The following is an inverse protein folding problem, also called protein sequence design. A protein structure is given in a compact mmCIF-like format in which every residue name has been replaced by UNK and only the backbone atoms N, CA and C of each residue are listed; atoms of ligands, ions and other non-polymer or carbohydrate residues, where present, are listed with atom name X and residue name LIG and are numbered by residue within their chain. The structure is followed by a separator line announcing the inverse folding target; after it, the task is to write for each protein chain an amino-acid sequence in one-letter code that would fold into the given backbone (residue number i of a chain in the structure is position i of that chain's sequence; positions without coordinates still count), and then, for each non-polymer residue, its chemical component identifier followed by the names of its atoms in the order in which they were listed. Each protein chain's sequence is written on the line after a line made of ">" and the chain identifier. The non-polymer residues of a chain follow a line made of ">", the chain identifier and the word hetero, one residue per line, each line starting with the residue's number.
data_IF_665117096659
#
_entry.id   IF_665117096659
#
_cell.length_a   1.000
_cell.length_b   1.000
_cell.length_c   1.000
_cell.angle_alpha   90.00
_cell.angle_beta   90.00
_cell.angle_gamma   90.00
#
_symmetry.space_group_name_H-M   'P 1'
#
loop_
_entity.id
_entity.type
_entity.pdbx_description
1 polymer ?
#
# COMPACT_ATOMS: atom_id res chain seq x y z
N UNK A 1 -14.84 -15.73 7.00
CA UNK A 1 -13.75 -15.56 6.20
C UNK A 1 -13.26 -13.85 6.41
N UNK A 2 -12.17 -14.48 6.44
CA UNK A 2 -11.14 -13.19 7.11
C UNK A 2 -10.95 -12.48 5.43
N UNK A 3 -11.52 -10.76 5.74
CA UNK A 3 -11.27 -10.19 4.19
C UNK A 3 -10.15 -9.70 4.47
N UNK A 4 -8.95 -9.45 3.03
CA UNK A 4 -7.79 -9.22 2.85
C UNK A 4 -7.34 -8.17 1.97
N UNK A 5 -7.03 -7.09 2.11
CA UNK A 5 -7.06 -5.64 1.69
C UNK A 5 -5.34 -5.34 1.46
N UNK A 6 -4.81 -5.02 0.06
CA UNK A 6 -3.45 -4.38 0.20
C UNK A 6 -3.67 -2.84 -0.13
N UNK A 7 -2.95 -2.53 1.31
CA UNK A 7 -2.43 -1.13 1.48
C UNK A 7 -1.74 -0.57 0.65
N UNK A 8 -1.75 0.68 -0.38
CA UNK A 8 -0.53 0.82 -1.14
C UNK A 8 -0.13 2.42 -0.11
N UNK A 9 0.24 3.02 0.36
CA UNK A 9 0.60 4.62 0.66
C UNK A 9 1.95 4.92 -0.38
N UNK A 10 1.23 6.01 -1.17
CA UNK A 10 2.53 6.62 -1.92
C UNK A 10 2.79 8.18 -1.79
N UNK A 11 3.66 8.48 -2.37
CA UNK A 11 4.67 10.15 -1.90
C UNK A 11 3.91 11.65 -2.14
N UNK A 12 2.00 11.46 -2.10
CA UNK A 12 1.51 12.55 -1.96
C UNK A 12 1.56 12.89 -0.48
N UNK A 13 1.25 14.71 -0.29
CA UNK A 13 0.40 15.42 0.63
C UNK A 13 -0.65 14.16 1.23
N UNK A 14 -0.63 13.95 2.85
CA UNK A 14 -1.52 13.37 3.41
C UNK A 14 -1.47 11.56 3.76
N UNK A 15 -0.08 11.60 4.13
CA UNK A 15 0.32 9.85 4.88
C UNK A 15 -0.87 9.76 6.02
N UNK A 16 -1.06 10.88 6.27
CA UNK A 16 -2.13 10.63 7.63
C UNK A 16 -3.40 9.45 7.18
N UNK A 17 -3.76 9.92 5.79
CA UNK A 17 -4.74 8.94 5.72
C UNK A 17 -4.16 7.73 5.48
N UNK A 18 -3.53 7.59 4.80
CA UNK A 18 -3.01 5.81 4.65
C UNK A 18 -3.17 5.34 6.61
N UNK A 19 -2.54 5.66 7.21
CA UNK A 19 -2.13 5.49 8.75
C UNK A 19 -3.89 5.46 9.08
N UNK A 20 -4.71 6.23 8.90
CA UNK A 20 -6.42 5.81 9.52
C UNK A 20 -6.94 5.03 8.93
N UNK A 21 -6.36 4.55 7.45
CA UNK A 21 -7.08 3.77 7.02
C UNK A 21 -6.84 1.97 7.34
N UNK A 22 -5.61 2.12 7.68
CA UNK A 22 -4.74 1.30 8.21
C UNK A 22 -6.00 0.84 9.84
N UNK A 23 -5.91 1.72 10.59
CA UNK A 23 -6.30 2.13 11.76
C UNK A 23 -8.04 1.15 11.86
N UNK A 24 -8.54 1.42 10.42
CA UNK A 24 -9.86 1.37 10.55
C UNK A 24 -10.04 -0.03 10.10
N UNK A 25 -9.56 -0.36 9.39
CA UNK A 25 -9.73 -1.72 8.79
C UNK A 25 -9.21 -2.67 9.81
N UNK A 26 -8.53 -2.62 10.77
CA UNK A 26 -7.99 -3.12 11.80
C UNK A 26 -9.11 -3.38 12.88
N UNK A 27 -9.54 -2.16 13.00
CA UNK A 27 -10.74 -2.48 14.29
C UNK A 27 -11.93 -2.70 13.30
N UNK A 28 -12.52 -2.97 12.06
CA UNK A 28 -13.06 -3.71 11.29
C UNK A 28 -12.51 -5.46 11.17
N UNK A 29 -11.30 -5.76 11.34
CA UNK A 29 -10.78 -7.44 11.26
C UNK A 29 -10.72 -7.48 9.90
N UNK A 30 -10.27 -6.44 9.43
CA UNK A 30 -9.76 -6.82 7.68
C UNK A 30 -8.08 -7.29 8.15
N UNK A 31 -8.08 -8.39 7.03
CA UNK A 31 -6.24 -8.22 7.30
C UNK A 31 -5.66 -7.31 5.88
N UNK A 32 -4.82 -6.44 6.30
CA UNK A 32 -3.30 -5.57 5.77
C UNK A 32 -2.06 -5.90 5.22
N UNK A 33 -2.42 -5.99 4.50
CA UNK A 33 -0.83 -6.13 3.11
C UNK A 33 -0.29 -4.71 3.16
N UNK A 34 0.44 -4.54 3.75
CA UNK A 34 1.15 -2.43 3.40
C UNK A 34 2.05 -2.87 2.78
N UNK A 35 2.04 -2.03 1.31
CA UNK A 35 3.55 -1.26 0.83
C UNK A 35 3.39 -0.44 0.58
N UNK A 36 4.51 0.67 1.21
CA UNK A 36 5.36 1.86 1.38
C UNK A 36 6.11 2.75 0.14
N UNK A 37 6.01 2.99 -0.07
CA UNK A 37 6.61 3.62 -1.48
C UNK A 37 7.81 4.62 -1.07
N UNK A 38 9.02 5.00 -1.34
CA UNK A 38 10.07 5.53 -0.98
C UNK A 38 9.59 6.71 -0.90
N UNK A 39 8.89 7.53 -1.89
CA UNK A 39 8.48 8.86 -1.64
C UNK A 39 7.46 9.26 -0.56
N UNK A 40 6.28 7.84 -0.29
CA UNK A 40 5.89 8.19 0.95
C UNK A 40 6.72 8.13 2.26
N UNK A 41 8.22 7.14 2.50
CA UNK A 41 8.43 7.28 3.69
C UNK A 41 9.07 8.40 3.80
N UNK A 42 9.88 9.39 2.88
CA UNK A 42 9.82 11.15 2.84
C UNK A 42 9.20 12.15 3.52
N UNK A 43 7.70 11.73 3.11
CA UNK A 43 6.45 12.63 3.09
C UNK A 43 6.25 12.33 4.75
N UNK A 44 5.91 10.64 5.37
CA UNK A 44 6.14 10.42 6.56
C UNK A 44 7.09 11.22 7.54
N UNK A 45 7.90 11.22 6.77
CA UNK A 45 8.83 12.33 7.80
C UNK A 45 8.83 13.30 7.84
N UNK A 46 8.57 14.22 6.59
CA UNK A 46 8.02 15.74 6.49
C UNK A 46 6.78 15.74 7.29
N UNK A 47 6.01 15.61 6.97
CA UNK A 47 4.34 15.58 7.63
C UNK A 47 4.11 15.08 9.12
N UNK A 48 4.56 13.82 9.50
CA UNK A 48 4.28 13.36 10.46
C UNK A 48 5.18 12.96 11.79
N UNK A 49 4.83 13.08 12.96
CA UNK A 49 5.50 12.11 13.81
C UNK A 49 5.92 11.11 14.22
N UNK A 50 5.23 10.29 13.52
CA UNK A 50 5.17 9.13 13.14
C UNK A 50 6.50 8.24 12.91
N UNK A 51 6.91 7.57 13.41
CA UNK A 51 8.03 6.25 13.15
C UNK A 51 7.35 5.20 12.50
N UNK A 52 8.40 5.04 11.16
CA UNK A 52 8.43 3.56 10.58
C UNK A 52 7.65 2.46 11.30
N UNK A 53 8.30 2.30 12.48
CA UNK A 53 7.81 1.16 13.12
C UNK A 53 6.52 1.20 13.95
N UNK A 54 6.13 2.50 13.78
CA UNK A 54 4.52 2.86 14.26
C UNK A 54 3.91 2.51 13.46
N UNK A 55 3.92 2.87 12.07
CA UNK A 55 3.39 2.80 10.58
C UNK A 55 3.14 0.91 11.02
N UNK A 56 3.99 0.59 10.79
CA UNK A 56 4.30 -0.82 10.09
C UNK A 56 3.70 -1.48 11.16
N UNK A 57 3.23 -1.85 12.02
CA UNK A 57 2.85 -2.51 13.02
C UNK A 57 1.48 -2.31 13.02
N UNK A 58 0.80 -1.13 12.58
CA UNK A 58 -0.85 -0.58 12.11
C UNK A 58 -1.37 -2.15 11.15
N UNK A 59 -0.38 -2.53 10.36
CA UNK A 59 -0.64 -3.45 9.36
C UNK A 59 -0.24 -5.03 9.76
N UNK A 60 -1.32 -6.28 9.20
CA UNK A 60 -0.62 -7.40 9.39
C UNK A 60 0.37 -7.80 8.73
N UNK A 61 0.67 -7.62 7.70
CA UNK A 61 2.43 -7.71 6.75
C UNK A 61 2.42 -6.83 6.47
N UNK A 62 3.61 -6.58 6.41
CA UNK A 62 4.57 -5.41 5.47
C UNK A 62 5.41 -5.82 3.99
N UNK A 63 5.77 -5.51 3.09
CA UNK A 63 6.44 -5.91 2.25
C UNK A 63 7.14 -4.63 1.96
N UNK A 64 8.44 -4.77 1.35
CA UNK A 64 9.43 -3.99 0.64
C UNK A 64 9.02 -3.77 -0.46
N UNK A 65 8.90 -2.35 -0.91
CA UNK A 65 8.72 -1.83 -2.04
C UNK A 65 9.62 -2.21 -3.30
N UNK A 66 10.47 -2.75 -2.84
CA UNK A 66 11.73 -3.06 -3.69
C UNK A 66 11.22 -4.59 -4.10
N UNK A 67 11.06 -5.54 -3.59
CA UNK A 67 10.56 -7.00 -3.56
C UNK A 67 9.28 -6.88 -5.02
N UNK A 68 9.69 -7.36 -5.90
CA UNK A 68 9.03 -7.08 -7.07
C UNK A 68 8.04 -8.51 -7.02
N UNK A 69 8.75 -9.67 -6.76
CA UNK A 69 8.17 -10.96 -6.42
C UNK A 69 7.06 -10.83 -5.72
N UNK A 70 6.47 -10.50 -4.23
CA UNK A 70 6.42 -10.93 -3.59
C UNK A 70 4.75 -11.09 -3.80
N UNK A 71 4.29 -12.02 -3.01
CA UNK A 71 2.99 -12.88 -3.27
C UNK A 71 1.81 -11.67 -3.41
N UNK A 72 1.38 -10.57 -3.34
CA UNK A 72 0.90 -9.26 -3.47
C UNK A 72 0.35 -9.05 -4.97
N UNK A 73 2.28 -9.08 -5.59
CA UNK A 73 1.93 -9.27 -6.97
C UNK A 73 2.14 -10.62 -8.03
N UNK A 74 1.36 -11.62 -7.43
CA UNK A 74 0.85 -12.51 -7.55
C UNK A 74 -0.78 -13.03 -7.86
N UNK A 75 -1.04 -13.15 -9.10
CA UNK A 75 -2.35 -13.26 -9.68
C UNK A 75 -3.23 -14.32 -8.83
N UNK A 76 -2.13 -15.46 -8.34
CA UNK A 76 -2.82 -16.40 -7.35
C UNK A 76 -3.02 -16.26 -5.66
N UNK A 77 -2.57 -15.13 -5.69
CA UNK A 77 -2.86 -14.57 -3.95
C UNK A 77 -3.95 -13.60 -3.90
N UNK A 78 -5.16 -14.16 -3.20
CA UNK A 78 -6.54 -13.60 -3.24
C UNK A 78 -6.87 -12.61 -2.52
N UNK A 79 -7.19 -11.42 -3.17
CA UNK A 79 -7.09 -10.40 -2.01
C UNK A 79 -8.46 -9.86 -2.44
N UNK A 80 -9.49 -8.96 -1.41
CA UNK A 80 -11.04 -8.54 -1.62
C UNK A 80 -10.10 -6.73 -2.49
N UNK A 81 -9.36 -6.42 -2.65
CA UNK A 81 -9.08 -5.21 -3.08
C UNK A 81 -7.77 -4.59 -2.73
N UNK A 82 -7.40 -3.12 -3.19
CA UNK A 82 -6.59 -2.54 -2.77
C UNK A 82 -6.89 -0.94 -2.89
N UNK A 83 -6.37 -0.67 -1.69
CA UNK A 83 -6.70 0.76 -1.49
C UNK A 83 -5.12 1.69 -1.39
N UNK A 84 -5.01 2.31 -2.35
CA UNK A 84 -3.69 3.52 -2.19
C UNK A 84 -4.27 4.54 -2.03
N UNK A 85 -4.05 5.31 -0.88
CA UNK A 85 -4.16 6.49 0.43
C UNK A 85 -2.81 7.26 1.12
N UNK A 86 -2.42 8.09 0.35
CA UNK A 86 -2.24 8.77 -0.82
C UNK A 86 -2.54 8.42 -2.18
N UNK A 87 -2.37 8.40 -2.77
CA UNK A 87 -1.86 8.22 -4.30
C UNK A 87 -1.76 9.52 -4.49
N UNK A 88 0.02 9.39 -4.99
CA UNK A 88 0.65 10.40 -5.81
C UNK A 88 -0.01 10.66 -7.42
N UNK A 89 0.50 12.06 -8.22
CA UNK A 89 0.30 11.80 -9.36
C UNK A 89 0.81 10.62 -10.15
N UNK A 90 2.50 10.66 -10.13
CA UNK A 90 3.59 9.42 -10.34
C UNK A 90 2.80 7.91 -10.54
N UNK A 91 2.14 7.94 -8.89
CA UNK A 91 2.08 6.68 -9.00
C UNK A 91 0.58 6.12 -10.01
N UNK A 92 -0.24 7.49 -10.03
CA UNK A 92 -1.88 6.91 -10.40
C UNK A 92 -1.19 7.19 -11.60
N UNK A 93 -0.12 7.85 -13.15
CA UNK A 93 0.34 7.69 -13.99
C UNK A 93 0.16 6.16 -14.05
N UNK A 94 1.72 5.50 -13.23
CA UNK A 94 2.17 4.78 -13.81
C UNK A 94 0.83 3.25 -13.59
N UNK A 95 0.12 3.33 -12.62
CA UNK A 95 -1.34 2.40 -12.57
C UNK A 95 -2.21 2.30 -14.11
N UNK A 96 -2.31 3.74 -13.94
CA UNK A 96 -3.09 3.38 -15.68
C UNK A 96 -2.71 3.21 -16.73
N UNK A 97 -1.29 3.57 -16.80
CA UNK A 97 -0.61 3.09 -17.86
C UNK A 97 0.07 1.58 -17.72
N UNK A 98 0.13 0.96 -16.49
CA UNK A 98 0.34 -0.68 -16.47
C UNK A 98 1.97 -0.48 -16.40
N UNK A 99 2.52 0.57 -15.77
CA UNK A 99 4.17 0.38 -15.71
C UNK A 99 4.18 0.05 -14.10
N UNK A 100 4.54 -1.42 -13.93
CA UNK A 100 4.93 -1.79 -12.83
C UNK A 100 6.60 -1.89 -12.44
N UNK A 101 6.49 -0.75 -12.05
CA UNK A 101 7.95 -0.52 -11.92
C UNK A 101 8.42 -1.00 -10.35
N UNK A 102 7.78 -1.03 -9.50
CA UNK A 102 7.93 -1.43 -8.07
C UNK A 102 6.67 -1.96 -7.46
N UNK A 103 6.59 -2.78 -6.32
CA UNK A 103 5.82 -3.55 -5.84
C UNK A 103 4.11 -3.13 -5.82
N UNK A 104 4.48 -1.51 -5.06
CA UNK A 104 3.21 -0.88 -5.36
C UNK A 104 2.32 -0.78 -6.16
N UNK A 105 3.08 -0.79 -7.45
CA UNK A 105 1.87 -0.76 -8.61
C UNK A 105 1.94 -1.73 -9.51
N UNK A 106 3.09 -3.09 -9.27
CA UNK A 106 2.88 -4.04 -9.81
C UNK A 106 1.22 -4.88 -9.25
N UNK A 107 1.37 -5.05 -7.81
CA UNK A 107 -0.08 -5.20 -7.12
C UNK A 107 -0.80 -4.47 -7.58
N UNK A 108 -0.93 -3.08 -7.96
CA UNK A 108 -2.12 -2.66 -8.38
C UNK A 108 -2.55 -2.86 -9.68
N UNK A 109 -1.57 -3.30 -10.61
CA UNK A 109 -1.62 -3.91 -12.16
C UNK A 109 -2.13 -5.10 -11.58
N UNK A 110 -2.02 -6.11 -11.00
CA UNK A 110 -2.37 -7.44 -10.80
C UNK A 110 -3.94 -7.17 -10.54
N UNK A 111 -4.03 -6.57 -9.18
CA UNK A 111 -5.51 -6.36 -8.79
C UNK A 111 -6.28 -6.29 -9.94
N UNK A 112 -6.10 -5.15 -11.13
CA UNK A 112 -6.74 -4.28 -12.08
C UNK A 112 -7.12 -5.66 -12.87
N UNK A 113 -5.94 -6.73 -13.26
CA UNK A 113 -6.38 -7.11 -14.61
C UNK A 113 -6.95 -8.75 -14.07
N UNK A 114 -7.45 -8.61 -13.04
CA UNK A 114 -8.25 -10.15 -12.44
C UNK A 114 -9.42 -9.81 -12.90
#
# INVERSE_FOLDING_TARGET
>A
MTRRLIIGISGASGFQYGVKALQLLRAHDVETHLVVSKGAEMTRALETDYTKEEVYTLADVVYSVNHVGERIASGSFKTDGMLIAPCSMRTLASVAHGFGDNLLTRAADVVLTL
#
